data_IF_286137890848
#
_entry.id   IF_286137890848
#
_cell.length_a   1.000
_cell.length_b   1.000
_cell.length_c   1.000
_cell.angle_alpha   90.00
_cell.angle_beta   90.00
_cell.angle_gamma   90.00
#
_symmetry.space_group_name_H-M   'P 1'
#
loop_
_entity.id
_entity.type
_entity.pdbx_description
1 polymer ?
#
# COMPACT_ATOMS: atom_id res chain seq x y z
N UNK A 1 -3.97 -17.35 7.25
CA UNK A 1 -5.14 -16.53 7.36
C UNK A 1 -5.94 -16.29 5.72
N UNK A 2 -4.98 -15.25 4.72
CA UNK A 2 -5.64 -15.23 3.73
C UNK A 2 -5.87 -16.96 2.73
N UNK A 3 -6.76 -16.90 2.39
CA UNK A 3 -7.48 -18.00 1.76
C UNK A 3 -8.35 -17.45 0.12
N UNK A 4 -7.53 -16.45 -0.10
CA UNK A 4 -8.11 -15.98 -1.41
C UNK A 4 -7.52 -16.28 -2.63
N UNK A 5 -7.95 -16.98 -3.53
CA UNK A 5 -7.26 -17.34 -4.93
C UNK A 5 -6.16 -16.15 -5.67
N UNK A 6 -6.57 -15.19 -5.84
CA UNK A 6 -6.12 -13.74 -5.90
C UNK A 6 -6.30 -12.93 -5.18
N UNK A 7 -5.00 -12.17 -4.17
CA UNK A 7 -4.97 -11.06 -3.61
C UNK A 7 -5.16 -9.60 -4.57
N UNK A 8 -5.76 -8.31 -4.23
CA UNK A 8 -5.43 -7.27 -4.70
C UNK A 8 -4.12 -7.04 -6.00
N UNK A 9 -4.43 -7.19 -6.90
CA UNK A 9 -3.51 -6.59 -7.84
C UNK A 9 -2.91 -5.65 -7.97
N UNK A 10 -4.19 -4.76 -7.66
CA UNK A 10 -3.82 -2.78 -8.41
C UNK A 10 -5.04 -2.65 -6.96
N UNK A 11 -4.46 -1.38 -6.67
CA UNK A 11 -5.23 -0.41 -6.24
C UNK A 11 -5.10 0.76 -6.38
N UNK A 12 -5.75 1.58 -6.70
CA UNK A 12 -5.92 2.99 -7.09
C UNK A 12 -6.37 4.01 -6.08
N UNK A 13 -6.23 5.01 -5.88
CA UNK A 13 -6.82 5.81 -4.28
C UNK A 13 -6.86 7.35 -4.59
N UNK A 14 -7.38 8.43 -4.27
CA UNK A 14 -7.49 9.26 -4.03
C UNK A 14 -6.82 10.00 -2.71
N UNK A 15 -5.83 11.09 -2.58
CA UNK A 15 -5.94 11.69 -1.52
C UNK A 15 -5.13 13.10 -1.65
N UNK A 16 -5.54 13.81 -0.49
CA UNK A 16 -4.86 15.47 -0.22
C UNK A 16 -4.25 15.40 0.75
N UNK A 17 -3.01 16.29 0.09
CA UNK A 17 -1.58 16.48 0.86
C UNK A 17 -2.17 18.36 1.46
N UNK A 18 -1.97 18.01 2.60
CA UNK A 18 -2.74 19.16 3.06
C UNK A 18 -1.70 20.67 3.18
N UNK A 19 -0.25 19.59 3.17
CA UNK A 19 1.17 21.04 2.60
C UNK A 19 1.09 21.52 1.25
N UNK A 20 0.68 20.56 0.49
CA UNK A 20 0.55 20.88 -1.10
C UNK A 20 -0.62 21.47 -1.79
N UNK A 21 -1.18 21.60 -0.75
CA UNK A 21 -2.92 22.40 -1.07
C UNK A 21 -3.79 21.66 -2.39
N UNK A 22 -3.13 20.25 -2.84
CA UNK A 22 -3.69 19.77 -3.63
C UNK A 22 -4.42 18.26 -3.99
N UNK A 23 -4.63 17.84 -4.55
CA UNK A 23 -5.58 16.08 -4.54
C UNK A 23 -4.38 15.57 -5.59
N UNK A 24 -3.97 14.47 -5.39
CA UNK A 24 -3.41 13.60 -5.93
C UNK A 24 -4.10 11.84 -6.11
N UNK A 25 -3.48 11.54 -6.76
CA UNK A 25 -4.03 10.13 -7.90
C UNK A 25 -3.33 9.26 -7.67
N UNK A 26 -2.99 8.27 -6.59
CA UNK A 26 -1.65 7.65 -6.99
C UNK A 26 -2.48 6.02 -7.13
N UNK A 27 -1.76 5.42 -8.02
CA UNK A 27 -1.90 3.78 -8.70
C UNK A 27 -0.62 3.08 -8.17
N UNK A 28 -1.39 1.72 -7.73
CA UNK A 28 0.08 0.65 -7.44
C UNK A 28 -0.45 -0.38 -8.12
N UNK A 29 0.30 -1.62 -9.01
CA UNK A 29 0.40 -2.45 -9.19
C UNK A 29 1.50 -3.60 -8.65
N UNK A 30 0.50 -4.59 -7.96
CA UNK A 30 1.60 -5.53 -6.98
C UNK A 30 2.14 -6.75 -7.57
N UNK A 31 2.99 -7.18 -7.42
CA UNK A 31 3.89 -8.32 -7.78
C UNK A 31 3.73 -9.96 -7.07
N UNK A 32 3.74 -10.74 -8.22
CA UNK A 32 3.61 -12.00 -7.63
C UNK A 32 4.24 -12.48 -5.67
N UNK A 33 5.59 -11.44 -5.42
CA UNK A 33 5.98 -11.55 -4.54
C UNK A 33 5.22 -10.92 -3.03
N UNK A 34 4.50 -9.60 -3.53
CA UNK A 34 3.60 -8.92 -2.48
C UNK A 34 2.50 -10.18 -2.27
N UNK A 35 1.63 -10.72 -2.96
CA UNK A 35 1.14 -11.67 -3.08
C UNK A 35 1.38 -12.87 -2.43
N UNK A 36 2.47 -13.50 -2.56
CA UNK A 36 3.60 -14.58 -1.69
C UNK A 36 3.17 -13.72 -0.41
N UNK A 37 3.71 -12.85 0.06
CA UNK A 37 3.79 -11.87 1.44
C UNK A 37 2.63 -12.13 1.99
N UNK A 38 1.37 -11.67 1.53
CA UNK A 38 0.09 -11.73 2.18
C UNK A 38 -0.37 -13.59 2.27
N UNK A 39 -0.04 -14.33 1.68
CA UNK A 39 -0.25 -15.72 1.73
C UNK A 39 0.36 -16.60 2.40
N UNK A 40 1.22 -16.30 3.09
CA UNK A 40 2.50 -16.58 3.68
C UNK A 40 2.37 -15.88 5.46
N UNK A 41 2.73 -17.03 6.40
CA UNK A 41 3.07 -16.39 7.55
C UNK A 41 4.11 -15.49 7.82
N UNK A 42 4.51 -14.98 8.66
CA UNK A 42 6.28 -14.34 9.29
C UNK A 42 6.92 -15.84 9.56
N UNK A 43 8.29 -15.72 9.26
CA UNK A 43 9.24 -16.55 10.29
C UNK A 43 9.23 -17.09 11.54
N UNK A 44 8.24 -16.10 12.41
CA UNK A 44 7.89 -15.81 13.47
C UNK A 44 6.81 -16.04 13.92
N UNK A 45 6.23 -16.35 15.63
CA UNK A 45 5.32 -16.20 16.53
C UNK A 45 4.79 -15.32 16.77
N UNK A 46 3.98 -14.57 17.52
CA UNK A 46 3.66 -13.68 18.43
C UNK A 46 2.78 -14.32 19.41
N UNK A 47 2.71 -14.39 21.03
CA UNK A 47 1.99 -14.83 22.08
C UNK A 47 1.69 -16.30 21.55
N UNK A 48 2.35 -16.69 20.68
CA UNK A 48 2.01 -18.36 20.55
C UNK A 48 1.48 -18.42 19.25
N UNK A 49 0.91 -17.79 18.62
CA UNK A 49 0.50 -17.41 17.25
C UNK A 49 1.29 -17.40 16.13
N UNK A 50 0.56 -18.22 14.98
CA UNK A 50 1.68 -17.06 13.99
C UNK A 50 1.13 -15.98 13.58
N UNK A 51 2.33 -14.92 12.95
CA UNK A 51 2.02 -14.23 12.73
C UNK A 51 1.80 -13.81 10.86
N UNK A 52 0.47 -12.90 10.64
CA UNK A 52 0.37 -12.64 9.10
C UNK A 52 0.17 -11.34 8.91
N UNK A 53 0.77 -10.97 7.92
CA UNK A 53 0.84 -9.79 7.29
C UNK A 53 -0.62 -9.29 6.61
N UNK A 54 -2.03 -9.10 7.29
CA UNK A 54 -3.14 -8.82 7.30
C UNK A 54 -3.35 -7.63 6.81
N UNK A 55 -2.33 -6.71 6.66
CA UNK A 55 -2.63 -5.00 6.28
C UNK A 55 -1.39 -5.04 5.50
N UNK A 56 -1.95 -3.86 4.68
CA UNK A 56 -0.72 -3.47 3.67
C UNK A 56 -0.73 -1.79 4.16
N UNK A 57 0.41 -0.56 4.67
CA UNK A 57 0.63 0.24 4.89
C UNK A 57 1.11 1.13 3.51
N UNK A 58 0.32 2.50 3.18
CA UNK A 58 0.46 3.53 2.49
C UNK A 58 1.04 4.61 2.88
N UNK A 59 2.62 4.68 3.17
CA UNK A 59 3.02 6.28 3.48
C UNK A 59 2.89 7.40 2.56
N UNK A 60 2.27 8.30 2.91
CA UNK A 60 2.01 9.78 1.89
C UNK A 60 2.74 10.62 2.70
N UNK A 61 3.44 11.42 1.09
CA UNK A 61 3.99 12.34 1.74
C UNK A 61 3.88 13.39 1.18
N UNK A 62 4.59 14.64 0.97
CA UNK A 62 4.49 16.20 0.08
C UNK A 62 4.82 15.77 -1.14
N UNK A 63 4.69 15.90 -2.01
CA UNK A 63 5.52 16.27 -3.62
C UNK A 63 5.05 14.89 -4.16
N UNK A 64 3.25 14.16 -3.93
CA UNK A 64 2.95 13.07 -4.30
C UNK A 64 3.83 11.39 -4.23
N UNK A 65 4.51 11.63 -3.00
CA UNK A 65 5.81 10.55 -2.76
C UNK A 65 4.93 9.12 -1.86
N UNK A 66 4.95 8.13 -2.53
CA UNK A 66 4.22 7.13 -1.66
C UNK A 66 5.38 5.90 -1.50
N UNK A 67 4.95 5.62 0.08
CA UNK A 67 5.87 4.43 0.25
C UNK A 67 4.99 3.74 0.79
N UNK A 68 5.21 2.23 0.73
CA UNK A 68 4.07 1.28 0.86
C UNK A 68 4.95 -0.14 1.81
N UNK A 69 4.60 -0.06 2.70
CA UNK A 69 5.34 -1.53 3.30
C UNK A 69 4.07 -2.62 4.15
N UNK A 70 4.60 -4.03 4.53
CA UNK A 70 4.12 -4.93 5.88
C UNK A 70 4.05 -3.90 7.19
N UNK A 71 3.53 -3.77 8.22
CA UNK A 71 4.06 -3.14 9.40
C UNK A 71 3.87 -4.94 9.75
N UNK A 72 5.08 -4.95 10.60
CA UNK A 72 5.59 -6.42 11.35
C UNK A 72 5.06 -6.04 12.91
N UNK A 73 5.07 -6.76 14.32
CA UNK A 73 4.71 -6.72 15.36
C UNK A 73 5.84 -7.03 16.27
N UNK A 74 5.83 -6.61 18.07
CA UNK A 74 6.62 -6.54 18.96
C UNK A 74 7.78 -5.84 18.62
N UNK A 75 7.94 -4.61 17.62
CA UNK A 75 9.10 -3.55 17.29
C UNK A 75 9.84 -4.07 16.40
N UNK A 76 9.37 -5.46 15.45
CA UNK A 76 10.19 -5.48 14.33
C UNK A 76 10.08 -4.91 13.41
N UNK A 77 11.03 -4.76 12.66
CA UNK A 77 10.92 -3.55 10.65
C UNK A 77 10.30 -4.23 10.09
N UNK A 78 8.87 -3.08 9.95
CA UNK A 78 8.08 -3.04 8.75
C UNK A 78 9.39 -3.20 7.51
N UNK A 79 8.41 -4.14 6.52
CA UNK A 79 8.85 -4.95 5.47
C UNK A 79 8.17 -4.14 4.11
N UNK A 80 9.59 -3.19 3.65
CA UNK A 80 8.98 -2.30 2.53
C UNK A 80 8.74 -3.40 1.20
N UNK A 81 7.40 -2.36 0.73
CA UNK A 81 7.06 -3.32 -0.53
C UNK A 81 7.42 -2.51 -1.55
N UNK A 82 7.91 -3.10 -2.72
CA UNK A 82 7.69 -2.41 -4.09
C UNK A 82 7.17 -3.19 -4.93
N UNK A 83 6.60 -2.05 -4.91
CA UNK A 83 5.03 -2.30 -6.33
C UNK A 83 5.98 -2.44 -7.87
N UNK A 84 5.42 -3.68 -8.59
CA UNK A 84 6.09 -3.81 -10.28
C UNK A 84 5.74 -2.10 -10.71
N UNK A 85 4.75 -1.67 -10.51
CA UNK A 85 4.45 0.05 -11.13
C UNK A 85 4.00 1.11 -10.29
N UNK A 86 4.36 2.05 -9.89
CA UNK A 86 3.42 2.98 -8.68
C UNK A 86 3.40 3.68 -9.92
N UNK A 87 2.85 5.13 -9.31
CA UNK A 87 2.92 6.53 -9.73
C UNK A 87 1.69 7.18 -9.21
N UNK A 88 2.17 8.54 -9.50
CA UNK A 88 0.98 9.48 -8.41
C UNK A 88 0.72 10.74 -9.27
N UNK A 89 -0.41 10.82 -9.59
CA UNK A 89 -0.50 12.29 -10.84
C UNK A 89 -1.61 13.20 -9.81
N UNK A 90 -1.46 14.51 -10.76
CA UNK A 90 -2.09 15.53 -9.90
C UNK A 90 -2.82 16.52 -10.54
N UNK A 91 -3.32 17.35 -10.17
CA UNK A 91 -4.62 17.88 -11.50
C UNK A 91 -4.51 17.45 -12.48
N UNK A 92 -4.50 18.16 -13.56
CA UNK A 92 -5.46 17.84 -15.16
C UNK A 92 -4.98 16.25 -15.74
N UNK A 93 -3.57 15.51 -14.93
CA UNK A 93 -3.58 14.34 -15.37
C UNK A 93 -4.30 13.21 -14.79
N UNK A 94 -4.52 13.49 -13.45
CA UNK A 94 -5.76 12.28 -12.54
C UNK A 94 -6.55 12.11 -13.69
N UNK A 95 -7.25 11.00 -13.11
CA UNK A 95 -8.53 10.84 -14.26
C UNK A 95 -9.49 9.87 -13.38
N UNK A 96 -9.35 9.21 -12.40
CA UNK A 96 -10.59 9.01 -11.30
C UNK A 96 -10.83 10.43 -10.34
N UNK A 97 -9.94 10.97 -10.12
CA UNK A 97 -9.38 11.79 -9.02
C UNK A 97 -10.17 13.17 -9.29
N UNK A 98 -10.22 13.61 -10.61
CA UNK A 98 -10.18 14.81 -11.52
C UNK A 98 -11.41 15.66 -10.94
N UNK A 99 -12.43 15.23 -10.57
CA UNK A 99 -13.47 16.02 -9.70
C UNK A 99 -14.03 15.54 -8.40
N UNK A 100 -13.00 15.18 -8.01
CA UNK A 100 -13.29 14.67 -6.61
C UNK A 100 -12.82 16.06 -5.70
N UNK A 101 -14.14 16.45 -5.16
CA UNK A 101 -14.17 17.94 -4.24
C UNK A 101 -14.53 17.02 -2.96
N UNK A 102 -13.65 16.99 -1.89
CA UNK A 102 -14.34 16.25 -0.65
C UNK A 102 -15.11 17.80 0.04
#
# INVERSE_FOLDING_TARGET
FNKVKKPPQYIVFCWESYIDKQTYETSAVFGPETWLRMKTPADHTWDGDAVWYDNLLFGLSPGGKVDVWFPDVAGRPSLPVKPLKMWTLAGNEMTLCKDYVV
#
